data_IF_146982218435
#
_entry.id   IF_146982218435
#
_cell.length_a   1.000
_cell.length_b   1.000
_cell.length_c   1.000
_cell.angle_alpha   90.00
_cell.angle_beta   90.00
_cell.angle_gamma   90.00
#
_symmetry.space_group_name_H-M   'P 1'
#
loop_
_entity.id
_entity.type
_entity.pdbx_description
1 polymer ?
#
# COMPACT_ATOMS: atom_id res chain seq x y z
N UNK A 1 -11.91 -23.46 0.84
CA UNK A 1 -11.84 -22.72 2.01
C UNK A 1 -11.97 -20.97 1.54
N UNK A 2 -13.11 -20.39 2.23
CA UNK A 2 -13.23 -18.96 1.45
C UNK A 2 -12.00 -18.14 1.91
N UNK A 3 -11.62 -17.76 1.16
CA UNK A 3 -10.43 -16.05 1.55
C UNK A 3 -11.82 -15.58 2.08
N UNK A 4 -11.06 -14.97 3.24
CA UNK A 4 -12.01 -14.06 3.98
C UNK A 4 -11.53 -13.18 3.40
N UNK A 5 -12.57 -12.08 2.56
CA UNK A 5 -12.48 -10.76 1.89
C UNK A 5 -12.21 -9.85 2.47
N UNK A 6 -10.66 -9.54 3.10
CA UNK A 6 -10.45 -8.61 3.91
C UNK A 6 -11.42 -6.98 3.37
N UNK A 7 -12.04 -6.75 3.84
CA UNK A 7 -12.79 -5.33 3.45
C UNK A 7 -12.09 -4.00 4.42
N UNK A 8 -11.23 -3.34 3.57
CA UNK A 8 -10.09 -1.75 3.66
C UNK A 8 -11.18 -1.41 5.08
N UNK A 9 -12.58 -1.38 5.07
CA UNK A 9 -12.79 -0.18 5.82
C UNK A 9 -12.55 -1.46 7.99
N UNK A 10 -12.86 -2.83 7.70
CA UNK A 10 -12.11 -3.24 8.58
C UNK A 10 -10.77 -3.16 9.52
N UNK A 11 -9.81 -2.89 8.41
CA UNK A 11 -8.10 -2.44 8.50
C UNK A 11 -8.75 -1.20 8.76
N UNK A 12 -8.77 -0.20 8.69
CA UNK A 12 -9.01 1.55 8.94
C UNK A 12 -9.59 1.07 10.26
N UNK A 13 -10.47 0.57 11.05
CA UNK A 13 -11.04 0.13 12.17
C UNK A 13 -9.92 -0.30 13.23
N UNK A 14 -8.82 -0.73 12.84
CA UNK A 14 -7.64 -1.67 13.46
C UNK A 14 -6.59 -0.20 13.75
N UNK A 15 -6.47 0.24 12.83
CA UNK A 15 -5.26 1.16 12.47
C UNK A 15 -6.32 2.28 13.11
N UNK A 16 -5.97 2.85 14.35
CA UNK A 16 -6.47 3.91 15.40
C UNK A 16 -5.45 5.19 15.48
N UNK A 17 -4.40 4.99 14.85
CA UNK A 17 -3.35 6.00 15.35
C UNK A 17 -3.65 6.43 13.77
N UNK A 18 -3.41 8.09 13.75
CA UNK A 18 -3.49 8.74 12.51
C UNK A 18 -1.94 9.69 12.57
N UNK A 19 -1.57 9.10 11.19
CA UNK A 19 -0.16 9.83 11.32
C UNK A 19 0.37 11.39 11.24
N UNK A 20 0.62 11.93 12.46
CA UNK A 20 1.34 13.57 12.08
C UNK A 20 2.71 13.56 12.40
N UNK A 21 3.05 14.52 12.53
CA UNK A 21 4.93 15.19 12.16
C UNK A 21 5.91 14.19 13.07
N UNK A 22 5.30 13.59 14.29
CA UNK A 22 5.48 13.29 15.61
C UNK A 22 5.67 12.16 15.85
N UNK A 23 4.54 11.56 15.53
CA UNK A 23 4.38 10.30 15.86
C UNK A 23 4.89 8.68 14.48
N UNK A 24 5.54 9.79 14.06
CA UNK A 24 5.33 8.22 12.35
C UNK A 24 5.90 6.90 13.56
N UNK A 25 6.99 6.85 14.33
CA UNK A 25 7.14 5.65 14.93
C UNK A 25 6.15 4.73 15.28
N UNK A 26 5.14 4.85 16.33
CA UNK A 26 3.55 4.66 16.43
C UNK A 26 3.15 3.88 15.57
N UNK A 27 2.87 5.24 14.47
CA UNK A 27 2.35 5.13 13.37
C UNK A 27 2.65 4.06 12.64
N UNK A 28 3.92 3.85 12.41
CA UNK A 28 4.43 2.60 11.08
C UNK A 28 4.44 1.18 12.21
N UNK A 29 4.86 1.32 13.64
CA UNK A 29 4.56 -0.36 13.86
C UNK A 29 3.55 -0.76 13.86
N UNK A 30 2.46 0.13 14.24
CA UNK A 30 0.43 -0.21 14.04
C UNK A 30 0.34 -0.01 12.50
N UNK A 31 0.53 0.48 11.65
CA UNK A 31 0.09 0.07 10.37
C UNK A 31 1.18 -1.13 9.84
N UNK A 32 1.95 -1.26 9.97
CA UNK A 32 3.13 -2.56 9.25
C UNK A 32 2.95 -3.50 10.61
N UNK A 33 2.30 -3.78 11.88
CA UNK A 33 1.58 -4.48 12.11
C UNK A 33 0.40 -5.62 11.60
N UNK A 34 -0.75 -4.51 11.67
CA UNK A 34 -1.69 -4.64 10.95
C UNK A 34 -1.62 -5.02 9.94
N UNK A 35 -1.03 -5.09 8.97
CA UNK A 35 -1.05 -5.35 7.37
C UNK A 35 -0.64 -6.92 7.11
N UNK A 36 0.94 -6.36 8.10
CA UNK A 36 1.71 -7.78 8.09
C UNK A 36 1.04 -9.42 8.38
N UNK A 37 -0.23 -8.65 9.68
CA UNK A 37 -1.40 -9.83 10.21
C UNK A 37 -1.91 -10.44 9.02
N UNK A 38 -2.53 -9.73 7.78
CA UNK A 38 -3.57 -10.33 6.74
C UNK A 38 -2.58 -10.21 5.31
N UNK A 39 -1.05 -10.16 5.61
CA UNK A 39 -0.19 -10.62 3.82
C UNK A 39 -0.34 -9.57 3.15
N UNK A 40 -0.92 -8.06 3.77
CA UNK A 40 -0.78 -7.19 2.75
C UNK A 40 0.31 -5.95 3.17
N UNK A 41 1.07 -5.97 3.91
CA UNK A 41 2.63 -5.66 3.80
C UNK A 41 3.40 -5.50 3.32
N UNK A 42 3.37 -6.63 1.96
CA UNK A 42 3.98 -7.25 0.71
C UNK A 42 4.05 -6.04 -0.31
N UNK A 43 2.71 -4.97 -0.49
CA UNK A 43 2.65 -3.98 -0.95
C UNK A 43 3.40 -2.91 -1.11
N UNK A 44 3.69 -2.85 0.12
CA UNK A 44 4.57 -1.55 0.83
C UNK A 44 5.98 -1.46 0.84
N UNK A 45 6.43 -2.71 0.58
CA UNK A 45 7.85 -3.35 0.60
C UNK A 45 8.17 -3.58 -0.36
N UNK A 46 7.63 -3.66 -1.25
CA UNK A 46 7.86 -3.77 -2.56
C UNK A 46 8.35 -5.54 -2.94
N UNK A 47 7.69 -6.88 -2.14
CA UNK A 47 8.18 -7.87 -2.16
C UNK A 47 7.00 -7.98 -3.45
N UNK A 48 5.16 -7.54 -3.19
CA UNK A 48 4.27 -7.98 -4.42
C UNK A 48 4.86 -6.76 -5.19
N UNK A 49 5.46 -8.08 -6.07
CA UNK A 49 5.67 -7.72 -7.49
C UNK A 49 4.40 -7.13 -8.61
N UNK A 50 4.27 -6.24 -9.77
CA UNK A 50 3.52 -5.74 -10.43
C UNK A 50 3.88 -6.74 -11.50
N UNK A 51 2.45 -7.63 -11.49
CA UNK A 51 2.64 -8.47 -12.97
C UNK A 51 2.75 -7.51 -13.95
N UNK A 52 2.84 -8.52 -15.33
CA UNK A 52 3.07 -8.01 -16.67
C UNK A 52 1.54 -7.38 -17.00
N UNK A 53 1.75 -6.13 -17.50
CA UNK A 53 0.17 -5.53 -17.74
C UNK A 53 -0.58 -6.05 -19.07
N UNK A 54 0.34 -6.52 -19.92
CA UNK A 54 -0.44 -7.32 -21.38
C UNK A 54 -0.21 -8.93 -21.60
N UNK A 55 -0.88 -9.29 -21.76
CA UNK A 55 -0.89 -10.98 -21.99
C UNK A 55 0.05 -11.86 -22.77
N UNK A 56 0.86 -12.71 -22.64
CA UNK A 56 1.33 -13.70 -23.58
C UNK A 56 1.04 -14.44 -24.51
N UNK A 57 1.12 -14.38 -25.57
CA UNK A 57 0.24 -15.47 -25.96
C UNK A 57 1.46 -17.00 -26.19
N UNK A 58 0.59 -18.54 -26.48
CA UNK A 58 0.69 -19.29 -26.30
C UNK A 58 2.82 -19.41 -27.06
N UNK A 59 2.64 -18.20 -28.09
CA UNK A 59 3.68 -18.75 -29.12
C UNK A 59 4.55 -17.79 -28.33
N UNK A 60 4.74 -16.81 -27.47
CA UNK A 60 5.78 -16.07 -27.10
C UNK A 60 5.43 -14.61 -27.32
N UNK A 61 3.97 -14.10 -28.05
CA UNK A 61 4.09 -12.69 -28.53
C UNK A 61 3.06 -11.66 -27.71
N UNK A 62 3.42 -10.62 -26.96
CA UNK A 62 2.52 -10.01 -26.57
C UNK A 62 1.58 -8.94 -27.04
N UNK A 63 0.42 -9.43 -26.15
CA UNK A 63 -1.19 -8.94 -27.41
C UNK A 63 -1.33 -7.83 -26.36
N UNK A 64 -2.71 -6.83 -26.67
CA UNK A 64 -2.97 -5.64 -26.26
C UNK A 64 -3.99 -5.96 -25.45
N UNK A 65 -4.37 -7.24 -24.98
CA UNK A 65 -4.99 -7.51 -23.88
C UNK A 65 -4.47 -7.35 -22.80
N UNK A 66 -5.32 -7.01 -21.68
CA UNK A 66 -4.78 -6.44 -20.43
C UNK A 66 -4.80 -7.88 -19.64
N UNK A 67 -4.01 -8.27 -19.08
CA UNK A 67 -3.64 -9.56 -17.82
C UNK A 67 -4.69 -9.08 -17.11
N UNK A 68 -5.68 -10.17 -15.88
CA UNK A 68 -6.14 -10.29 -15.02
C UNK A 68 -5.26 -9.76 -13.93
N UNK A 69 -4.41 -10.35 -13.69
CA UNK A 69 -3.57 -10.20 -12.88
C UNK A 69 -3.20 -9.40 -12.21
N UNK A 70 -3.16 -8.58 -13.50
CA UNK A 70 -2.43 -7.21 -13.52
C UNK A 70 -3.66 -6.19 -13.17
N UNK A 71 -4.36 -6.56 -13.68
CA UNK A 71 -6.15 -6.01 -13.34
C UNK A 71 -6.24 -6.20 -11.12
N UNK A 72 -6.36 -6.95 -11.41
CA UNK A 72 -6.38 -7.60 -9.97
C UNK A 72 -5.44 -6.93 -8.65
N UNK A 73 -3.67 -6.69 -9.27
CA UNK A 73 -2.66 -6.50 -8.76
C UNK A 73 -3.10 -4.51 -8.59
N UNK A 74 -3.34 -4.27 -9.43
CA UNK A 74 -3.62 -2.77 -9.07
C UNK A 74 -4.92 -2.57 -8.35
N UNK A 75 -5.85 -3.03 -8.81
CA UNK A 75 -6.84 -3.08 -7.64
C UNK A 75 -6.56 -2.82 -6.14
N UNK A 76 -5.50 -3.59 -5.89
CA UNK A 76 -5.45 -3.84 -4.46
C UNK A 76 -4.28 -2.93 -4.10
N UNK A 77 -3.43 -2.63 -5.23
CA UNK A 77 -2.34 -1.59 -4.54
C UNK A 77 -3.14 -0.26 -4.21
N UNK A 78 -4.43 0.29 -5.10
CA UNK A 78 -4.94 1.19 -4.74
C UNK A 78 -5.46 1.48 -3.69
N UNK A 79 -6.53 -0.41 -3.63
CA UNK A 79 -6.69 0.28 -2.51
C UNK A 79 -6.43 0.46 -1.03
N UNK A 80 -4.91 -0.45 -1.12
CA UNK A 80 -4.01 -0.16 0.14
C UNK A 80 -3.37 1.08 -0.24
N UNK A 81 -3.52 1.90 -0.86
CA UNK A 81 -2.49 3.44 -1.10
C UNK A 81 -3.86 4.04 -0.40
N UNK A 82 -5.39 3.80 -0.70
CA UNK A 82 -6.37 4.79 0.13
C UNK A 82 -6.58 4.44 1.57
N UNK A 83 -6.28 3.21 1.33
CA UNK A 83 -5.76 2.63 3.29
C UNK A 83 -5.06 3.75 3.72
N UNK A 84 -3.71 4.05 3.37
CA UNK A 84 -2.74 4.44 3.81
C UNK A 84 -2.90 5.79 3.82
N UNK A 85 -3.64 6.71 2.92
CA UNK A 85 -4.07 7.87 2.79
C UNK A 85 -5.36 8.29 3.90
N UNK A 86 -6.15 7.78 4.54
CA UNK A 86 -6.96 7.53 5.00
C UNK A 86 -6.51 7.58 6.39
N UNK A 87 -5.24 7.10 6.56
CA UNK A 87 -4.47 6.90 7.65
C UNK A 87 -3.50 8.27 8.35
N UNK A 88 -3.77 9.19 7.29
CA UNK A 88 -2.59 10.17 7.27
C UNK A 88 -3.56 11.49 8.07
N UNK A 89 -2.76 12.73 8.85
CA UNK A 89 -3.16 13.99 8.43
C UNK A 89 -3.19 14.43 7.84
N UNK A 90 -4.05 15.94 7.35
CA UNK A 90 -4.21 16.81 5.83
C UNK A 90 -2.49 17.36 5.79
N UNK A 91 -1.99 17.67 6.81
CA UNK A 91 -0.55 18.52 6.59
C UNK A 91 0.13 17.07 6.03
N UNK A 92 0.48 16.04 6.56
CA UNK A 92 0.85 14.93 6.19
C UNK A 92 0.44 14.44 4.87
N UNK A 93 -0.63 14.40 4.33
CA UNK A 93 -0.94 13.92 2.97
C UNK A 93 -0.86 14.81 1.93
N UNK A 94 -0.13 15.70 2.04
CA UNK A 94 0.57 16.66 1.02
C UNK A 94 1.67 16.04 0.88
N UNK A 95 2.36 15.30 1.45
CA UNK A 95 4.18 14.50 1.17
C UNK A 95 3.32 13.32 0.09
N UNK A 96 2.24 12.80 0.39
CA UNK A 96 2.15 11.75 -0.87
C UNK A 96 1.16 12.26 -2.02
N UNK A 97 0.60 13.38 -1.85
CA UNK A 97 -0.01 13.87 -3.15
C UNK A 97 1.06 13.56 -4.33
N UNK A 98 0.48 12.66 -5.27
CA UNK A 98 0.88 12.22 -7.16
C UNK A 98 1.85 11.00 -6.53
N UNK A 99 1.87 10.41 -5.42
CA UNK A 99 2.09 8.91 -5.55
C UNK A 99 1.26 7.96 -6.21
N UNK A 100 1.68 7.26 -6.93
CA UNK A 100 0.76 6.48 -7.76
C UNK A 100 0.86 4.87 -7.46
N UNK A 101 1.69 4.23 -6.62
CA UNK A 101 1.48 3.08 -5.43
C UNK A 101 1.58 3.25 -4.08
N UNK A 102 1.49 1.91 -3.37
CA UNK A 102 1.34 1.62 -1.80
C UNK A 102 2.48 2.09 -1.80
N UNK A 103 3.58 1.69 -1.98
CA UNK A 103 5.14 1.80 -2.14
C UNK A 103 5.44 2.76 -2.29
N UNK A 104 5.09 3.64 -3.07
CA UNK A 104 5.99 4.92 -3.20
C UNK A 104 5.43 6.23 -2.40
N UNK A 105 4.47 5.42 -2.00
CA UNK A 105 3.28 6.82 -0.78
C UNK A 105 4.37 6.38 0.99
N UNK A 106 4.53 4.86 0.86
CA UNK A 106 5.04 4.54 1.74
C UNK A 106 6.55 4.84 1.90
N UNK A 107 7.38 4.82 1.03
CA UNK A 107 8.88 5.33 0.88
C UNK A 107 9.18 6.69 1.48
N UNK A 108 7.81 7.66 0.37
CA UNK A 108 8.36 8.87 1.38
C UNK A 108 7.98 9.29 2.22
N UNK A 109 7.06 8.53 2.78
CA UNK A 109 6.70 8.55 4.58
C UNK A 109 7.82 8.23 4.84
N UNK A 110 8.74 7.63 4.94
CA UNK A 110 9.57 6.72 5.84
C UNK A 110 10.72 7.76 5.46
N UNK A 111 10.87 8.12 4.18
CA UNK A 111 12.11 9.16 4.48
C UNK A 111 12.20 10.21 4.75
N UNK A 112 10.95 11.22 4.64
CA UNK A 112 10.39 11.58 5.61
C UNK A 112 10.63 12.19 7.37
N UNK A 113 9.85 11.19 8.04
CA UNK A 113 9.64 10.91 9.08
C UNK A 113 10.69 10.19 9.82
N UNK A 114 11.23 9.02 9.26
CA UNK A 114 12.48 8.19 9.73
C UNK A 114 13.40 8.49 10.25
N UNK A 115 13.80 10.16 9.44
CA UNK A 115 15.09 10.79 9.61
C UNK A 115 14.59 11.68 11.12
N UNK A 116 13.25 12.37 11.46
CA UNK A 116 12.52 13.10 12.08
C UNK A 116 12.79 12.40 13.61
N UNK A 117 12.14 10.93 13.67
CA UNK A 117 11.74 10.41 15.24
C UNK A 117 12.89 9.16 15.71
N UNK A 118 14.02 9.40 15.23
CA UNK A 118 15.21 8.93 16.37
C UNK A 118 15.60 9.29 17.86
N UNK A 119 14.72 8.99 18.22
CA UNK A 119 14.31 9.40 19.79
C UNK A 119 16.19 8.71 20.37
#
# INVERSE_FOLDING_TARGET
MAANSVKIEGLLGLITVKLQEDNFVKWSYQFSSVLRGYDLFDFFNGESQCPPKYCITSEGGVTNEISMAYKQWVQKDLALLSLLVATLSDEVMDHVIGCKTAQEAWENLQERFASVSVV
#
